data_IF_818874247232
#
_entry.id   IF_818874247232
#
_cell.length_a   1.000
_cell.length_b   1.000
_cell.length_c   1.000
_cell.angle_alpha   90.00
_cell.angle_beta   90.00
_cell.angle_gamma   90.00
#
_symmetry.space_group_name_H-M   'P 1'
#
loop_
_entity.id
_entity.type
_entity.pdbx_description
1 polymer ?
#
# COMPACT_ATOMS: atom_id res chain seq x y z
N UNK A 1 18.62 12.54 -0.24
CA UNK A 1 18.49 13.38 0.49
C UNK A 1 17.57 14.68 0.34
N UNK A 2 18.26 15.16 -1.06
CA UNK A 2 17.24 16.33 -1.87
C UNK A 2 15.64 15.49 -2.33
N UNK A 3 15.41 14.99 -2.29
CA UNK A 3 14.04 14.39 -2.50
C UNK A 3 13.04 14.54 -1.27
N UNK A 4 13.58 14.29 -0.19
CA UNK A 4 13.29 14.01 1.17
C UNK A 4 12.88 15.96 1.64
N UNK A 5 13.83 16.32 1.50
CA UNK A 5 13.86 17.92 1.52
C UNK A 5 12.78 18.63 0.45
N UNK A 6 12.85 18.43 -0.30
CA UNK A 6 11.76 18.44 -1.42
C UNK A 6 10.43 18.53 -1.54
N UNK A 7 10.44 16.92 -0.47
CA UNK A 7 9.17 16.86 -0.24
C UNK A 7 8.35 17.57 0.72
N UNK A 8 9.24 17.76 1.80
CA UNK A 8 8.97 18.77 3.24
C UNK A 8 8.14 20.28 2.69
N UNK A 9 9.57 21.01 1.81
CA UNK A 9 9.58 22.49 1.50
C UNK A 9 7.98 22.32 0.48
N UNK A 10 7.73 21.50 -0.61
CA UNK A 10 6.59 21.90 -1.10
C UNK A 10 4.98 21.83 -0.38
N UNK A 11 4.52 22.28 -0.78
CA UNK A 11 2.55 22.40 0.27
C UNK A 11 2.23 21.25 -1.11
N UNK A 12 1.57 20.53 -0.16
CA UNK A 12 0.87 21.14 1.22
C UNK A 12 1.58 20.77 2.20
N UNK A 13 1.90 21.62 3.38
CA UNK A 13 2.49 21.46 4.69
C UNK A 13 2.03 20.33 5.93
N UNK A 14 0.72 20.31 5.13
CA UNK A 14 -0.16 19.46 6.68
C UNK A 14 0.32 17.62 6.31
N UNK A 15 0.10 16.89 7.29
CA UNK A 15 0.66 15.51 7.12
C UNK A 15 -0.43 14.45 5.83
N UNK A 16 -1.53 15.09 6.36
CA UNK A 16 -2.80 15.13 5.21
C UNK A 16 -2.83 15.08 3.95
N UNK A 17 -2.31 16.45 3.56
CA UNK A 17 -2.04 16.88 2.27
C UNK A 17 -1.10 15.78 1.52
N UNK A 18 0.48 15.98 2.39
CA UNK A 18 1.08 14.89 1.63
C UNK A 18 0.59 13.58 1.27
N UNK A 19 -0.25 12.98 2.07
CA UNK A 19 -0.64 11.57 1.85
C UNK A 19 -1.90 11.70 0.71
N UNK A 20 -2.87 12.17 0.86
CA UNK A 20 -3.38 13.10 -0.25
C UNK A 20 -2.67 13.08 -1.66
N UNK A 21 -1.79 13.98 -1.90
CA UNK A 21 -1.04 14.08 -2.86
C UNK A 21 -0.41 12.32 -3.23
N UNK A 22 0.18 11.61 -2.56
CA UNK A 22 0.87 10.16 -2.55
C UNK A 22 -0.44 9.45 -2.86
N UNK A 23 -1.34 9.56 -1.92
CA UNK A 23 -2.44 8.89 -2.29
C UNK A 23 -2.89 8.64 -4.01
N UNK A 24 -2.99 9.94 -4.54
CA UNK A 24 -3.64 10.15 -6.28
C UNK A 24 -2.83 9.36 -6.92
N UNK A 25 -1.24 9.53 -6.48
CA UNK A 25 -0.77 8.73 -7.54
C UNK A 25 -0.77 7.44 -7.76
N UNK A 26 -1.53 6.49 -6.71
CA UNK A 26 -1.87 5.43 -6.63
C UNK A 26 -3.22 5.36 -6.57
N UNK A 27 -4.17 5.59 -6.75
CA UNK A 27 -5.69 5.40 -6.35
C UNK A 27 -5.97 6.54 -6.78
N UNK A 28 -7.40 6.35 -7.56
CA UNK A 28 -8.21 7.27 -8.23
C UNK A 28 -9.18 7.77 -6.64
N UNK A 29 -9.12 7.39 -5.80
CA UNK A 29 -9.73 8.31 -4.53
C UNK A 29 -11.23 8.35 -4.74
N UNK A 30 -11.99 7.24 -5.17
CA UNK A 30 -13.66 6.85 -5.68
C UNK A 30 -14.22 7.41 -4.54
N UNK A 31 -14.96 8.61 -4.16
CA UNK A 31 -15.72 9.05 -2.58
C UNK A 31 -16.55 7.69 -2.18
N UNK A 32 -17.21 6.93 -2.98
CA UNK A 32 -18.22 5.82 -2.88
C UNK A 32 -17.58 4.52 -2.22
N UNK A 33 -16.03 4.50 -2.36
CA UNK A 33 -15.59 3.40 -1.92
C UNK A 33 -14.14 3.64 -1.28
N UNK A 34 -14.50 4.97 -0.75
CA UNK A 34 -13.45 5.12 -0.02
C UNK A 34 -13.73 5.70 1.77
N UNK A 35 -12.88 5.17 2.82
CA UNK A 35 -13.72 5.55 4.00
C UNK A 35 -13.56 7.05 4.24
N UNK A 36 -13.97 7.35 5.11
CA UNK A 36 -14.69 9.00 5.21
C UNK A 36 -13.90 9.19 6.73
N UNK A 37 -12.81 10.25 6.65
CA UNK A 37 -12.45 10.66 7.79
C UNK A 37 -13.20 11.63 8.38
N UNK A 38 -13.77 12.11 9.58
CA UNK A 38 -14.47 13.36 9.65
C UNK A 38 -15.09 13.72 8.09
N UNK A 39 -15.03 14.93 7.96
CA UNK A 39 -15.32 16.20 6.30
C UNK A 39 -14.92 15.64 5.40
N UNK A 40 -13.93 14.27 5.55
CA UNK A 40 -12.92 14.05 4.53
C UNK A 40 -12.87 12.32 4.17
N UNK A 41 -12.57 12.45 2.38
CA UNK A 41 -12.18 10.67 2.03
C UNK A 41 -11.12 10.68 2.23
N UNK A 42 -10.66 9.33 2.52
CA UNK A 42 -9.30 9.30 3.35
C UNK A 42 -8.37 9.00 1.68
N UNK A 43 -6.84 8.96 1.89
CA UNK A 43 -5.99 9.58 0.85
C UNK A 43 -6.03 8.16 -0.14
N UNK A 44 -6.27 7.09 0.26
CA UNK A 44 -6.26 5.92 -0.22
C UNK A 44 -8.21 4.89 -0.04
N UNK A 45 -8.58 3.99 -1.23
CA UNK A 45 -9.90 3.76 -0.93
C UNK A 45 -9.73 2.28 -0.15
N UNK A 46 -10.64 1.84 0.36
CA UNK A 46 -10.57 0.75 1.27
C UNK A 46 -9.78 -0.68 0.83
N UNK A 47 -9.83 -0.36 -0.77
CA UNK A 47 -8.55 -1.99 -1.10
C UNK A 47 -7.43 -1.81 -0.90
N UNK A 48 -7.10 -0.09 -1.10
CA UNK A 48 -5.57 0.37 -1.43
C UNK A 48 -5.08 0.07 0.14
N UNK A 49 -6.09 0.70 0.69
CA UNK A 49 -5.58 0.88 2.43
C UNK A 49 -5.71 -0.72 3.29
N UNK A 50 -6.39 -1.84 2.47
CA UNK A 50 -6.85 -3.12 3.00
C UNK A 50 -5.06 -4.07 2.64
N UNK A 51 -4.77 -3.55 1.18
CA UNK A 51 -3.59 -4.10 0.77
C UNK A 51 -2.14 -3.60 1.35
N UNK A 52 -2.05 -2.42 1.46
CA UNK A 52 -0.85 -1.66 2.37
C UNK A 52 -0.91 -2.07 3.78
N UNK A 53 -2.00 -2.20 4.65
CA UNK A 53 -2.08 -2.67 5.93
C UNK A 53 -1.84 -4.00 5.94
N UNK A 54 -2.08 -4.71 5.00
CA UNK A 54 -1.55 -6.31 5.07
C UNK A 54 -0.12 -6.43 4.63
N UNK A 55 0.17 -5.83 3.79
CA UNK A 55 1.84 -5.57 3.74
C UNK A 55 3.04 -5.12 4.78
N UNK A 56 2.21 -4.05 5.94
CA UNK A 56 2.71 -3.70 7.04
C UNK A 56 2.55 -4.65 8.24
N UNK A 57 1.60 -4.96 8.10
CA UNK A 57 1.36 -6.14 9.10
C UNK A 57 1.74 -7.97 8.84
N UNK A 58 2.22 -7.80 7.71
CA UNK A 58 2.99 -9.26 7.43
C UNK A 58 4.47 -8.58 7.50
N UNK A 59 4.88 -7.90 6.83
CA UNK A 59 6.08 -7.49 7.46
C UNK A 59 6.52 -6.82 8.96
N UNK A 60 5.39 -6.84 9.78
CA UNK A 60 5.99 -6.33 11.15
C UNK A 60 5.64 -7.74 11.89
N UNK A 61 5.01 -8.56 11.64
CA UNK A 61 4.75 -10.01 12.19
C UNK A 61 5.80 -10.71 11.67
N UNK A 62 6.56 -10.91 10.29
CA UNK A 62 7.83 -11.11 10.02
C UNK A 62 9.28 -10.58 11.20
N UNK A 63 9.16 -9.69 11.25
CA UNK A 63 10.28 -8.48 11.99
C UNK A 63 10.03 -9.22 13.57
N UNK A 64 9.00 -9.39 14.00
CA UNK A 64 8.25 -10.14 15.15
C UNK A 64 8.70 -10.94 15.70
N UNK A 65 8.23 -12.02 14.99
CA UNK A 65 8.80 -13.46 15.24
C UNK A 65 9.96 -13.92 14.30
N UNK A 66 10.94 -13.23 14.18
CA UNK A 66 12.25 -13.28 13.88
C UNK A 66 12.58 -14.43 12.68
N UNK A 67 13.69 -14.30 12.04
CA UNK A 67 13.81 -15.04 10.88
C UNK A 67 14.09 -16.52 10.82
N UNK A 68 13.23 -17.27 12.14
CA UNK A 68 13.60 -18.49 12.45
C UNK A 68 13.14 -20.07 11.11
N UNK A 69 12.43 -19.61 10.31
CA UNK A 69 12.34 -20.05 9.04
C UNK A 69 12.86 -19.26 7.61
N UNK A 70 13.29 -18.24 7.53
CA UNK A 70 13.68 -17.26 7.11
C UNK A 70 14.61 -17.65 5.60
N UNK A 71 15.33 -18.97 5.94
CA UNK A 71 16.30 -19.35 5.20
C UNK A 71 16.00 -20.25 4.20
N UNK A 72 14.54 -21.06 4.25
CA UNK A 72 14.11 -21.98 3.03
C UNK A 72 12.97 -21.47 2.64
N UNK A 73 13.26 -21.01 1.64
CA UNK A 73 12.11 -20.57 0.43
C UNK A 73 10.61 -21.62 0.36
N UNK A 74 9.63 -20.88 0.76
CA UNK A 74 8.59 -22.04 0.91
C UNK A 74 8.59 -22.85 -0.69
N UNK A 75 7.76 -23.93 -0.63
CA UNK A 75 7.76 -25.15 -1.56
C UNK A 75 7.34 -24.80 -2.55
N UNK A 76 7.72 -24.89 -3.76
CA UNK A 76 7.30 -24.20 -5.25
C UNK A 76 5.93 -24.30 -5.24
N UNK A 77 4.57 -24.86 -4.97
CA UNK A 77 3.78 -24.70 -5.04
C UNK A 77 3.26 -23.22 -4.38
N UNK A 78 3.50 -23.25 -3.28
CA UNK A 78 3.00 -21.92 -2.52
C UNK A 78 3.36 -20.46 -3.16
N UNK A 79 5.25 -21.03 -3.82
CA UNK A 79 5.68 -19.59 -4.85
C UNK A 79 4.91 -19.48 -5.52
N UNK A 80 4.65 -20.40 -6.31
CA UNK A 80 3.48 -20.49 -7.45
C UNK A 80 2.14 -19.93 -7.17
N UNK A 81 1.59 -19.96 -6.48
CA UNK A 81 0.23 -19.57 -5.97
C UNK A 81 0.43 -18.11 -5.54
N UNK A 82 1.54 -17.77 -4.62
CA UNK A 82 1.80 -16.11 -4.41
C UNK A 82 2.08 -15.02 -5.74
N UNK A 83 2.55 -15.93 -6.67
CA UNK A 83 3.24 -15.33 -7.42
C UNK A 83 1.80 -14.80 -9.06
N UNK A 84 0.88 -15.90 -8.66
CA UNK A 84 0.27 -15.86 -9.42
C UNK A 84 -1.36 -15.16 -8.90
N UNK A 85 -1.33 -15.20 -7.84
CA UNK A 85 -2.36 -14.11 -6.46
C UNK A 85 -1.77 -12.70 -7.43
N UNK A 86 -0.29 -12.56 -6.67
CA UNK A 86 0.71 -11.35 -7.28
C UNK A 86 0.19 -10.53 -9.42
N UNK A 87 0.18 -11.43 -9.93
CA UNK A 87 -0.22 -11.42 -11.40
C UNK A 87 -1.60 -10.67 -11.27
N UNK A 88 -2.62 -11.51 -10.55
CA UNK A 88 -3.80 -11.03 -10.86
C UNK A 88 -4.13 -9.90 -10.34
N UNK A 89 -3.13 -9.38 -9.30
CA UNK A 89 -3.57 -8.10 -8.27
C UNK A 89 -3.01 -6.84 -9.54
N UNK A 90 -1.86 -7.29 -10.07
CA UNK A 90 -1.01 -6.72 -10.87
C UNK A 90 -2.14 -6.45 -11.77
N UNK A 91 -2.41 -7.21 -12.71
CA UNK A 91 -3.55 -7.23 -13.67
C UNK A 91 -4.71 -6.30 -13.78
N UNK A 92 -5.36 -6.85 -12.55
CA UNK A 92 -6.55 -5.90 -11.96
C UNK A 92 -5.87 -4.07 -11.82
N UNK A 93 -4.73 -4.00 -11.40
CA UNK A 93 -4.74 -2.38 -11.26
C UNK A 93 -4.05 -2.14 -12.35
N UNK A 94 -3.37 -2.86 -13.31
CA UNK A 94 -3.30 -2.13 -14.79
C UNK A 94 -4.72 -1.96 -15.73
N UNK A 95 -5.80 -3.03 -15.05
CA UNK A 95 -7.42 -2.62 -15.97
C UNK A 95 -7.87 -1.51 -14.95
N UNK A 96 -7.56 -1.04 -14.39
CA UNK A 96 -8.60 -0.03 -12.94
C UNK A 96 -7.85 1.52 -13.14
N UNK A 97 -8.28 1.71 -14.79
CA UNK A 97 -7.99 3.27 -15.01
C UNK A 97 -9.88 3.53 -15.40
#
# INVERSE_FOLDING_TARGET
MVVIVVAIELPPSTLLGKADVAGYAVCHRLPERSFSLGDRPMPLCARCTGTFLGAVVGLGMMLIYGRRRASRLPPAGILLAMLTFSALWAFDGLNSY
#
